data_IF_656825054010
#
_entry.id   IF_656825054010
#
_cell.length_a   1.000
_cell.length_b   1.000
_cell.length_c   1.000
_cell.angle_alpha   90.00
_cell.angle_beta   90.00
_cell.angle_gamma   90.00
#
_symmetry.space_group_name_H-M   'P 1'
#
loop_
_entity.id
_entity.type
_entity.pdbx_description
1 polymer ?
#
# COMPACT_ATOMS: atom_id res chain seq x y z
N UNK A 1 -20.60 -10.93 -32.23
CA UNK A 1 -22.07 -10.05 -31.57
C UNK A 1 -21.47 -10.90 -30.39
N UNK A 2 -20.97 -10.38 -29.67
CA UNK A 2 -20.82 -10.86 -27.95
C UNK A 2 -22.49 -10.89 -27.49
N UNK A 3 -22.76 -11.98 -27.03
CA UNK A 3 -24.24 -11.94 -26.15
C UNK A 3 -24.38 -11.46 -24.86
N UNK A 4 -25.35 -10.84 -24.64
CA UNK A 4 -25.50 -9.77 -23.25
C UNK A 4 -25.32 -11.13 -22.00
N UNK A 5 -25.79 -12.00 -22.39
CA UNK A 5 -25.30 -13.43 -21.47
C UNK A 5 -23.70 -13.43 -21.22
N UNK A 6 -23.17 -13.42 -21.99
CA UNK A 6 -21.70 -13.33 -22.13
C UNK A 6 -21.18 -12.36 -21.01
N UNK A 7 -21.29 -11.53 -21.70
CA UNK A 7 -21.13 -10.22 -20.73
C UNK A 7 -21.20 -10.29 -19.31
N UNK A 8 -22.84 -10.77 -18.46
CA UNK A 8 -23.35 -10.82 -17.31
C UNK A 8 -21.85 -12.04 -16.82
N UNK A 9 -21.46 -13.28 -17.61
CA UNK A 9 -21.29 -14.32 -17.04
C UNK A 9 -18.99 -13.84 -17.20
N UNK A 10 -18.73 -12.67 -17.66
CA UNK A 10 -17.24 -12.56 -17.57
C UNK A 10 -17.59 -11.16 -16.61
N UNK A 11 -18.75 -10.70 -15.56
CA UNK A 11 -18.58 -9.47 -14.76
C UNK A 11 -18.76 -9.98 -13.46
N UNK A 12 -19.66 -11.77 -13.52
CA UNK A 12 -19.51 -12.60 -12.14
C UNK A 12 -18.01 -13.06 -11.83
N UNK A 13 -17.35 -13.69 -13.32
CA UNK A 13 -15.65 -13.74 -13.11
C UNK A 13 -15.07 -13.10 -12.52
N UNK A 14 -15.07 -11.86 -12.81
CA UNK A 14 -14.61 -10.61 -12.60
C UNK A 14 -14.76 -10.39 -10.74
N UNK A 15 -16.18 -10.37 -10.85
CA UNK A 15 -16.35 -10.24 -8.87
C UNK A 15 -15.92 -11.17 -8.11
N UNK A 16 -16.39 -12.76 -8.64
CA UNK A 16 -15.38 -13.40 -8.17
C UNK A 16 -14.15 -13.40 -7.86
N UNK A 17 -13.19 -13.63 -9.37
CA UNK A 17 -11.87 -13.14 -8.86
C UNK A 17 -11.11 -11.92 -8.18
N UNK A 18 -12.24 -10.80 -8.12
CA UNK A 18 -12.16 -9.55 -7.38
C UNK A 18 -12.15 -9.82 -5.88
N UNK A 19 -13.22 -10.62 -5.11
CA UNK A 19 -13.39 -11.21 -4.09
C UNK A 19 -11.87 -12.07 -3.54
N UNK A 20 -11.39 -12.90 -4.36
CA UNK A 20 -10.05 -13.89 -4.05
C UNK A 20 -9.26 -13.38 -4.03
N UNK A 21 -8.97 -11.69 -4.89
CA UNK A 21 -8.09 -10.83 -4.68
C UNK A 21 -7.83 -9.81 -3.60
N UNK A 22 -9.09 -9.58 -3.10
CA UNK A 22 -9.28 -8.86 -1.77
C UNK A 22 -8.54 -9.47 -0.69
N UNK A 23 -9.04 -10.90 -0.42
CA UNK A 23 -8.66 -11.77 0.31
C UNK A 23 -7.14 -12.18 0.65
N UNK A 24 -6.56 -12.15 -0.65
CA UNK A 24 -5.47 -12.49 -0.65
C UNK A 24 -4.25 -11.18 -0.85
N UNK A 25 -4.73 -10.31 -1.28
CA UNK A 25 -3.56 -8.68 -1.24
C UNK A 25 -3.95 -8.07 0.40
N UNK A 26 -4.05 -8.83 1.48
CA UNK A 26 -3.95 -8.60 2.92
C UNK A 26 -3.01 -8.86 3.33
N UNK A 27 -1.93 -9.53 2.84
CA UNK A 27 -0.71 -9.55 3.01
C UNK A 27 0.24 -8.43 3.11
N UNK A 28 1.25 -8.45 3.80
CA UNK A 28 1.97 -7.07 4.34
C UNK A 28 3.14 -7.03 3.04
N UNK A 29 2.96 -7.84 2.29
CA UNK A 29 3.66 -7.79 0.73
C UNK A 29 3.66 -7.34 -0.23
N UNK A 30 2.58 -6.58 -0.03
CA UNK A 30 1.99 -5.32 -1.24
C UNK A 30 2.95 -4.36 -1.46
N UNK A 31 3.18 -3.33 -1.89
CA UNK A 31 4.22 -2.67 -1.98
C UNK A 31 3.29 -0.84 -1.67
N UNK A 32 2.04 -1.10 -1.60
CA UNK A 32 0.62 0.00 -0.95
C UNK A 32 0.89 0.10 0.37
N UNK A 33 0.72 -0.96 0.58
CA UNK A 33 0.94 -1.30 2.02
C UNK A 33 1.58 -0.34 2.85
N UNK A 34 2.90 -1.10 2.22
CA UNK A 34 3.88 -0.42 3.12
C UNK A 34 4.42 0.94 2.99
N UNK A 35 4.44 1.42 1.77
CA UNK A 35 4.08 3.45 1.65
C UNK A 35 3.33 4.01 2.55
N UNK A 36 2.30 3.17 2.39
CA UNK A 36 0.96 3.83 3.26
C UNK A 36 1.04 3.82 4.57
N UNK A 37 1.56 3.13 5.32
CA UNK A 37 1.21 2.46 6.69
C UNK A 37 2.10 3.82 7.91
N UNK A 38 1.38 4.24 8.89
CA UNK A 38 2.31 5.02 9.81
C UNK A 38 3.59 4.38 10.10
N UNK A 39 3.74 3.16 10.26
CA UNK A 39 4.18 2.40 10.76
C UNK A 39 5.62 2.32 9.67
N UNK A 40 5.88 2.74 8.94
CA UNK A 40 6.97 2.68 8.11
C UNK A 40 7.88 4.30 8.28
N UNK A 41 8.79 3.78 8.23
CA UNK A 41 9.75 5.33 8.85
C UNK A 41 10.97 5.94 8.30
N UNK A 42 11.48 4.32 7.32
CA UNK A 42 12.40 4.40 6.34
C UNK A 42 11.65 3.63 4.96
N UNK A 43 12.44 4.67 3.56
CA UNK A 43 12.57 3.63 2.37
C UNK A 43 14.00 4.06 1.78
N UNK A 44 14.37 3.15 1.52
CA UNK A 44 15.88 3.07 0.51
C UNK A 44 15.43 2.08 -0.92
N UNK A 45 15.08 2.77 -1.93
CA UNK A 45 15.36 2.21 -3.50
C UNK A 45 16.80 2.26 -3.98
N UNK A 46 17.11 1.28 -4.80
CA UNK A 46 17.69 0.59 -5.53
C UNK A 46 17.42 1.15 -7.36
N UNK A 47 17.61 1.33 -8.31
CA UNK A 47 17.35 1.52 -10.22
C UNK A 47 18.61 0.64 -10.42
N UNK A 48 18.32 -0.55 -10.49
CA UNK A 48 19.41 -1.11 -12.23
C UNK A 48 18.88 -1.01 -13.33
N UNK A 49 19.42 -0.77 -14.49
CA UNK A 49 19.55 -1.05 -15.63
C UNK A 49 19.65 -2.42 -16.04
N UNK A 50 19.09 -3.74 -16.43
CA UNK A 50 19.67 -4.47 -17.04
C UNK A 50 19.63 -4.55 -18.35
N UNK A 51 19.56 -5.31 -19.15
CA UNK A 51 19.84 -5.34 -20.54
C UNK A 51 18.95 -4.70 -21.54
N UNK A 52 17.62 -4.97 -21.58
CA UNK A 52 16.50 -4.39 -22.15
C UNK A 52 15.34 -3.85 -21.15
N UNK A 53 15.52 -3.99 -19.77
CA UNK A 53 14.96 -3.80 -18.46
C UNK A 53 15.31 -3.07 -17.59
N UNK A 54 14.24 -1.93 -16.44
CA UNK A 54 14.41 -1.44 -15.40
C UNK A 54 14.53 -1.86 -14.66
N UNK A 55 15.59 -2.54 -13.43
CA UNK A 55 14.77 -3.11 -12.02
C UNK A 55 14.10 -1.89 -11.51
N UNK A 56 13.41 -1.91 -10.43
CA UNK A 56 13.37 -0.27 -9.26
C UNK A 56 12.93 -1.61 -7.91
N UNK A 57 13.63 -1.66 -6.54
CA UNK A 57 13.41 -2.11 -5.93
C UNK A 57 13.91 -1.34 -4.61
N UNK A 58 12.68 -1.31 -3.70
CA UNK A 58 12.56 -0.46 -2.85
C UNK A 58 12.56 -1.49 -1.55
N UNK A 59 13.04 -1.37 -0.63
CA UNK A 59 13.26 -1.73 0.75
C UNK A 59 12.40 -0.62 1.65
N UNK A 60 11.69 -1.10 2.68
CA UNK A 60 11.04 -0.37 3.76
C UNK A 60 11.28 -1.19 5.53
N UNK A 61 11.73 0.03 5.78
CA UNK A 61 11.79 -0.42 7.48
C UNK A 61 10.95 0.15 7.90
N UNK A 62 9.78 -0.80 8.46
CA UNK A 62 8.43 -1.22 8.91
C UNK A 62 8.51 -1.96 9.79
N UNK A 63 7.75 -2.08 11.06
CA UNK A 63 7.36 -2.73 11.88
C UNK A 63 5.30 -3.94 11.57
N UNK A 64 5.08 -3.20 10.19
CA UNK A 64 3.99 -3.38 9.75
C UNK A 64 3.85 -5.40 9.65
N UNK A 65 3.05 -5.79 10.50
CA UNK A 65 2.59 -7.16 10.47
C UNK A 65 0.63 -7.30 9.65
N UNK A 66 0.51 -8.79 9.95
CA UNK A 66 -0.43 -9.35 9.14
C UNK A 66 -2.01 -8.72 10.26
N UNK A 67 -2.84 -8.21 9.51
CA UNK A 67 -4.19 -7.96 10.15
C UNK A 67 -3.53 -6.75 11.27
N UNK A 68 -2.74 -5.89 10.98
CA UNK A 68 -2.84 -4.91 11.87
C UNK A 68 -3.31 -3.25 11.42
N UNK A 69 -3.54 -2.51 11.73
CA UNK A 69 -3.92 -1.11 11.39
C UNK A 69 -2.66 -0.21 10.14
N UNK A 70 -3.32 0.07 9.17
CA UNK A 70 -1.87 0.36 8.35
C UNK A 70 -1.35 1.81 8.66
N UNK A 71 -2.56 3.06 9.15
CA UNK A 71 -2.49 4.22 9.65
C UNK A 71 -3.77 4.51 10.79
N UNK A 72 -3.34 5.71 11.87
CA UNK A 72 -4.20 5.94 12.74
C UNK A 72 -5.50 6.65 11.91
N UNK A 73 -6.31 6.33 11.80
CA UNK A 73 -7.56 7.98 11.33
C UNK A 73 -7.43 8.71 12.53
N UNK A 74 -7.56 9.86 11.58
CA UNK A 74 -7.53 11.25 12.30
C UNK A 74 -7.43 12.26 11.97
N UNK A 75 -7.81 13.74 12.53
CA UNK A 75 -7.10 14.81 11.92
C UNK A 75 -5.77 14.87 11.67
N UNK A 76 -4.49 15.49 10.75
CA UNK A 76 -3.79 15.17 10.68
C UNK A 76 -2.86 16.08 11.62
N UNK A 77 -1.69 15.61 11.93
CA UNK A 77 -0.14 16.26 12.53
C UNK A 77 -0.74 16.50 13.92
N UNK A 78 -1.87 15.99 14.71
CA UNK A 78 -2.43 16.02 15.95
C UNK A 78 -1.92 14.94 16.86
N UNK A 79 -1.11 13.70 16.33
CA UNK A 79 -0.79 12.92 17.00
C UNK A 79 0.67 12.30 16.52
N UNK A 80 1.45 13.39 16.03
CA UNK A 80 2.50 13.04 15.88
C UNK A 80 2.96 12.51 17.22
N UNK A 81 4.16 11.46 16.99
CA UNK A 81 5.37 11.44 18.41
C UNK A 81 6.14 12.30 19.03
N UNK A 82 6.34 12.12 19.87
CA UNK A 82 6.69 13.19 21.23
C UNK A 82 6.05 14.58 21.26
N UNK A 83 4.53 14.29 20.81
CA UNK A 83 4.20 15.61 21.65
C UNK A 83 4.34 16.80 20.55
N UNK A 84 4.93 16.50 19.28
CA UNK A 84 5.19 17.83 18.54
C UNK A 84 4.05 17.93 17.88
N UNK A 85 3.38 19.34 17.81
CA UNK A 85 1.93 19.54 17.12
C UNK A 85 2.26 20.17 15.86
N UNK A 86 3.29 20.38 15.45
CA UNK A 86 4.04 20.71 13.68
C UNK A 86 4.41 19.81 13.14
N UNK A 87 3.82 19.71 11.69
CA UNK A 87 4.01 18.93 10.49
C UNK A 87 3.91 19.43 9.61
N UNK A 88 4.81 18.84 8.67
CA UNK A 88 4.15 19.26 7.02
C UNK A 88 3.99 18.76 6.28
N UNK A 89 3.48 19.09 5.04
CA UNK A 89 2.81 19.10 4.45
C UNK A 89 1.60 17.55 5.04
N UNK A 90 1.11 17.88 6.42
CA UNK A 90 0.40 16.34 6.91
C UNK A 90 1.11 15.35 7.24
N UNK A 91 2.19 15.46 7.22
CA UNK A 91 3.39 14.56 7.86
C UNK A 91 4.10 14.63 8.83
N UNK A 92 4.17 13.98 9.78
CA UNK A 92 5.13 14.10 10.79
C UNK A 92 6.92 14.28 10.48
N UNK A 93 7.64 15.17 10.89
CA UNK A 93 9.03 15.57 11.04
C UNK A 93 9.37 13.89 11.47
N UNK A 94 11.01 13.85 10.51
CA UNK A 94 11.18 12.20 10.46
C UNK A 94 12.11 13.32 12.54
N UNK A 95 12.31 11.87 13.65
CA UNK A 95 12.44 12.51 14.66
C UNK A 95 14.40 12.83 14.47
#
# INVERSE_FOLDING_TARGET
>A
MLTSSDLSEELDRIRSRRLVYLLSQALPRDPKMNMASDLTTQVGCGVAKCDSVINVVCHYNTTLANAVLLYTIGPSCNRCPQGQTGCTNGLCPAA
#
